data_IF_033412310894
#
_entry.id   IF_033412310894
#
_cell.length_a   1.000
_cell.length_b   1.000
_cell.length_c   1.000
_cell.angle_alpha   90.00
_cell.angle_beta   90.00
_cell.angle_gamma   90.00
#
_symmetry.space_group_name_H-M   'P 1'
#
loop_
_entity.id
_entity.type
_entity.pdbx_description
1 polymer ?
#
# COMPACT_ATOMS: atom_id res chain seq x y z
N UNK A 1 -8.39 -19.65 -5.89
CA UNK A 1 -9.42 -18.33 -5.64
C UNK A 1 -9.05 -17.51 -5.87
N UNK A 2 -10.20 -16.28 -6.64
CA UNK A 2 -9.89 -15.17 -7.12
C UNK A 2 -10.18 -14.04 -5.80
N UNK A 3 -9.38 -13.19 -5.27
CA UNK A 3 -9.34 -12.66 -4.11
C UNK A 3 -9.93 -11.63 -4.93
N UNK A 4 -10.28 -10.82 -5.73
CA UNK A 4 -11.04 -9.97 -6.17
C UNK A 4 -12.41 -10.06 -6.35
N UNK A 5 -12.90 -11.34 -6.65
CA UNK A 5 -14.02 -11.75 -6.82
C UNK A 5 -14.86 -12.37 -5.37
N UNK A 6 -14.06 -12.26 -4.37
CA UNK A 6 -14.57 -12.70 -3.04
C UNK A 6 -15.18 -11.55 -2.46
N UNK A 7 -16.85 -11.40 -2.38
CA UNK A 7 -17.36 -10.20 -1.45
C UNK A 7 -17.16 -9.82 -0.30
N UNK A 8 -16.81 -11.55 0.27
CA UNK A 8 -17.08 -11.09 1.56
C UNK A 8 -15.34 -10.35 2.36
N UNK A 9 -14.06 -10.66 0.88
CA UNK A 9 -13.07 -9.62 1.23
C UNK A 9 -13.36 -8.37 1.03
N UNK A 10 -14.06 -8.25 -0.24
CA UNK A 10 -13.99 -6.69 -0.27
C UNK A 10 -15.36 -5.91 0.66
N UNK A 11 -15.98 -6.89 1.12
CA UNK A 11 -16.72 -6.61 2.01
C UNK A 11 -16.16 -5.93 3.50
N UNK A 12 -15.35 -6.61 3.54
CA UNK A 12 -14.16 -6.14 4.80
C UNK A 12 -13.37 -4.93 4.43
N UNK A 13 -12.93 -4.88 3.35
CA UNK A 13 -12.21 -3.70 2.79
C UNK A 13 -12.90 -3.01 2.93
N UNK A 14 -13.52 -2.45 2.53
CA UNK A 14 -14.77 -1.50 2.75
C UNK A 14 -15.36 -0.93 4.10
N UNK A 15 -15.21 -1.83 4.79
CA UNK A 15 -15.89 -1.63 6.28
C UNK A 15 -13.96 -1.08 7.13
N UNK A 16 -13.38 -1.72 7.03
CA UNK A 16 -12.09 -1.50 8.01
C UNK A 16 -11.83 0.37 7.07
N UNK A 17 -11.66 0.88 5.75
CA UNK A 17 -11.24 1.87 5.13
C UNK A 17 -12.64 2.66 5.93
N UNK A 18 -13.57 2.47 5.46
CA UNK A 18 -14.96 3.51 6.08
C UNK A 18 -14.26 3.95 7.35
N UNK A 19 -14.58 3.07 8.13
CA UNK A 19 -14.05 3.00 9.88
C UNK A 19 -12.60 3.65 9.73
N UNK A 20 -11.95 3.77 8.79
CA UNK A 20 -10.99 4.96 9.19
C UNK A 20 -9.63 4.18 9.13
N UNK A 21 -9.46 2.90 9.13
CA UNK A 21 -8.36 2.23 9.78
C UNK A 21 -7.72 1.73 8.59
N UNK A 22 -6.20 1.92 8.92
CA UNK A 22 -5.41 1.54 7.77
C UNK A 22 -6.05 -0.02 7.04
N UNK A 23 -5.62 0.27 4.77
CA UNK A 23 -5.89 -0.76 4.18
C UNK A 23 -4.55 -0.48 3.36
N UNK A 24 -3.78 -1.67 2.68
CA UNK A 24 -2.38 -1.60 2.49
C UNK A 24 -2.74 -2.33 1.76
N UNK A 25 -1.87 -2.20 0.47
CA UNK A 25 -1.26 -3.29 -0.55
C UNK A 25 -0.39 -3.47 -1.29
N UNK A 26 0.38 -4.18 -1.76
CA UNK A 26 1.41 -4.29 -2.66
C UNK A 26 1.13 -4.99 -4.09
N UNK A 27 1.90 -5.01 -5.16
CA UNK A 27 2.20 -5.17 -6.31
C UNK A 27 1.18 -5.27 -7.02
N UNK A 28 -0.13 -6.79 -7.58
CA UNK A 28 -1.42 -6.64 -8.03
C UNK A 28 -2.38 -6.10 -6.99
N UNK A 29 -2.26 -6.03 -5.66
CA UNK A 29 -2.80 -6.59 -4.69
C UNK A 29 -4.14 -4.93 -4.93
N UNK A 30 -3.26 -3.61 -5.26
CA UNK A 30 -4.33 -2.67 -5.32
C UNK A 30 -5.30 -2.78 -6.24
N UNK A 31 -5.22 -4.19 -7.20
CA UNK A 31 -6.68 -4.47 -7.95
C UNK A 31 -7.78 -4.62 -7.12
N UNK A 32 -7.21 -5.35 -5.90
CA UNK A 32 -8.54 -5.79 -4.71
C UNK A 32 -9.09 -4.91 -4.66
N UNK A 33 -8.30 -3.54 -4.01
CA UNK A 33 -8.89 -2.39 -3.18
C UNK A 33 -9.50 -1.24 -4.52
N UNK A 34 -9.36 -1.75 -5.52
CA UNK A 34 -10.30 -1.35 -6.51
C UNK A 34 -11.13 -1.79 -6.79
N UNK A 35 -11.18 -2.74 -6.78
CA UNK A 35 -12.57 -3.59 -6.48
C UNK A 35 -13.19 -4.10 -5.43
N UNK A 36 -13.33 -3.06 -4.05
CA UNK A 36 -14.02 -3.02 -3.22
C UNK A 36 -14.25 -1.43 -3.15
N UNK A 37 -14.12 -0.69 -4.14
CA UNK A 37 -14.56 0.37 -4.59
C UNK A 37 -14.25 1.73 -3.81
N UNK A 38 -13.07 1.35 -2.62
CA UNK A 38 -12.37 2.33 -2.05
C UNK A 38 -11.51 3.78 -2.64
N UNK A 39 -11.46 2.93 -4.15
CA UNK A 39 -10.19 4.53 -4.94
C UNK A 39 -11.47 5.12 -5.40
N UNK A 40 -11.44 6.28 -5.58
CA UNK A 40 -11.83 7.42 -6.48
C UNK A 40 -10.91 7.55 -6.91
N UNK A 41 -11.37 8.81 -8.48
CA UNK A 41 -10.64 9.75 -8.96
C UNK A 41 -9.38 10.18 -8.83
N UNK A 42 -9.34 10.79 -7.22
CA UNK A 42 -8.28 11.84 -6.22
C UNK A 42 -7.72 10.74 -5.88
N UNK A 43 -7.58 9.24 -5.62
CA UNK A 43 -7.02 8.25 -4.61
C UNK A 43 -5.58 8.56 -5.82
N UNK A 44 -4.73 8.39 -4.66
CA UNK A 44 -2.98 8.43 -5.07
C UNK A 44 -2.93 6.99 -4.93
N UNK A 45 -2.15 6.25 -5.66
CA UNK A 45 -2.14 4.78 -5.42
C UNK A 45 -0.39 4.23 -6.07
N UNK A 46 0.17 3.64 -6.11
CA UNK A 46 1.23 2.63 -6.46
C UNK A 46 1.05 1.07 -6.83
N UNK A 47 1.47 0.58 -8.03
CA UNK A 47 0.81 -0.74 -8.05
C UNK A 47 1.91 -1.41 -8.54
N UNK A 48 2.13 -2.82 -9.08
CA UNK A 48 3.44 -3.29 -9.90
C UNK A 48 2.90 -2.67 -11.40
N UNK A 49 4.25 -1.88 -11.70
CA UNK A 49 4.02 -1.29 -13.66
C UNK A 49 2.54 -2.44 -14.24
N UNK A 50 1.93 -1.57 -15.14
CA UNK A 50 0.79 -1.89 -15.88
C UNK A 50 -0.08 -3.04 -15.31
N UNK A 51 -0.28 -3.15 -14.15
CA UNK A 51 -1.60 -3.34 -12.76
C UNK A 51 -2.41 -2.24 -12.67
N UNK A 52 -1.84 -1.25 -13.39
CA UNK A 52 -2.73 0.10 -13.06
C UNK A 52 -3.81 0.21 -13.93
N UNK A 53 -3.58 -0.19 -15.32
CA UNK A 53 -4.64 -0.30 -15.87
C UNK A 53 -6.33 -0.56 -15.64
N UNK A 54 -6.77 0.02 -16.10
CA UNK A 54 -8.31 -0.17 -15.47
C UNK A 54 -8.89 0.30 -14.06
N UNK A 55 -7.53 0.70 -13.27
CA UNK A 55 -7.83 1.56 -12.09
C UNK A 55 -8.15 2.68 -11.35
N UNK A 56 -9.68 3.15 -11.03
CA UNK A 56 -9.54 4.48 -11.08
C UNK A 56 -8.42 5.30 -10.14
N UNK A 57 -8.24 6.12 -10.11
CA UNK A 57 -7.63 7.00 -9.57
C UNK A 57 -5.75 7.48 -10.21
N UNK A 58 -4.89 7.68 -9.40
CA UNK A 58 -3.93 8.34 -9.99
C UNK A 58 -2.90 7.50 -9.67
N UNK A 59 -2.17 6.84 -11.06
CA UNK A 59 -0.96 5.65 -10.26
C UNK A 59 0.12 7.10 -10.31
N UNK A 60 1.01 6.71 -9.24
CA UNK A 60 2.12 7.41 -8.84
C UNK A 60 3.62 6.10 -9.34
N UNK A 61 4.13 6.88 -9.68
CA UNK A 61 5.32 5.79 -9.70
C UNK A 61 6.10 5.81 -8.87
N UNK A 62 5.97 5.45 -7.65
CA UNK A 62 6.72 5.71 -6.15
C UNK A 62 6.77 4.22 -5.47
N UNK A 63 7.87 4.06 -4.95
CA UNK A 63 7.89 2.84 -4.17
C UNK A 63 7.02 2.25 -4.00
N UNK A 64 6.23 3.34 -2.38
CA UNK A 64 5.41 3.49 -1.84
C UNK A 64 4.67 4.54 -1.67
N UNK A 65 3.22 4.02 -1.95
CA UNK A 65 2.65 5.44 -1.76
C UNK A 65 1.74 5.82 -0.64
N UNK A 66 1.23 6.46 0.30
CA UNK A 66 0.07 6.71 1.51
C UNK A 66 -0.85 7.59 0.98
N UNK A 67 -2.18 8.17 0.93
CA UNK A 67 -3.27 8.27 0.11
C UNK A 67 -3.94 8.36 1.33
N UNK A 68 -4.21 8.90 2.37
CA UNK A 68 -5.23 8.98 3.69
C UNK A 68 -5.11 7.80 4.32
N UNK A 69 -5.92 7.00 4.46
CA UNK A 69 -5.72 5.49 5.22
C UNK A 69 -5.50 4.10 4.06
N UNK A 70 -4.88 4.57 3.17
CA UNK A 70 -4.71 3.39 2.22
C UNK A 70 -2.88 3.74 1.71
N UNK A 71 -2.09 2.73 1.80
CA UNK A 71 -1.26 2.67 1.44
C UNK A 71 -0.65 0.97 0.49
N UNK A 72 -0.40 1.73 -0.89
CA UNK A 72 0.01 0.91 -1.63
C UNK A 72 1.67 0.76 -1.94
N UNK A 73 1.84 0.01 -2.42
CA UNK A 73 3.51 -0.60 -3.29
C UNK A 73 3.93 -1.16 -4.37
N UNK A 74 4.64 -0.92 -5.18
CA UNK A 74 5.14 -1.47 -6.32
C UNK A 74 5.13 -2.45 -6.75
N UNK A 75 5.99 -3.51 -5.75
CA UNK A 75 6.18 -4.82 -6.40
C UNK A 75 7.56 -5.87 -5.11
N UNK A 76 7.98 -6.39 -5.91
CA UNK A 76 8.91 -7.01 -4.63
C UNK A 76 9.87 -6.91 -4.21
N UNK A 77 10.97 -5.71 -4.56
CA UNK A 77 11.88 -4.77 -4.31
C UNK A 77 11.44 -3.68 -2.89
N UNK A 78 10.07 -3.60 -3.46
CA UNK A 78 9.70 -2.48 -2.25
C UNK A 78 9.14 -3.11 -1.28
N UNK A 79 8.97 -3.95 -0.72
CA UNK A 79 8.55 -4.81 -0.08
C UNK A 79 9.07 -4.31 1.70
N UNK A 80 10.14 -3.78 2.32
CA UNK A 80 11.05 -3.44 2.89
C UNK A 80 10.30 -2.28 3.41
N UNK A 81 10.23 -1.28 2.56
CA UNK A 81 9.70 0.49 2.12
C UNK A 81 8.45 0.31 2.93
N UNK A 82 7.69 -0.62 2.31
CA UNK A 82 6.07 -0.79 2.14
C UNK A 82 5.41 -0.99 4.06
N UNK A 83 6.44 -2.11 4.10
CA UNK A 83 6.81 -2.48 5.79
C UNK A 83 6.73 -1.26 6.53
N UNK A 84 7.68 -0.53 6.30
CA UNK A 84 8.88 0.24 7.24
C UNK A 84 7.14 1.47 7.19
N UNK A 85 6.97 2.10 5.87
CA UNK A 85 5.71 2.81 5.57
C UNK A 85 4.54 2.87 7.06
N UNK A 86 4.06 0.94 6.75
CA UNK A 86 2.90 0.58 7.53
C UNK A 86 3.71 1.29 8.65
N UNK A 87 4.42 0.88 9.65
CA UNK A 87 5.29 1.18 10.96
C UNK A 87 4.62 2.09 11.39
N UNK A 88 5.53 3.48 10.45
CA UNK A 88 5.55 4.88 10.70
C UNK A 88 3.72 5.25 10.50
N UNK A 89 3.21 4.50 9.96
CA UNK A 89 1.67 4.78 10.21
C UNK A 89 1.09 4.39 11.05
N UNK A 90 1.00 3.20 11.82
CA UNK A 90 0.85 2.44 12.87
C UNK A 90 1.99 3.28 14.53
N UNK A 91 2.87 3.47 14.45
CA UNK A 91 4.11 3.69 15.42
C UNK A 91 4.81 4.68 15.42
N UNK A 92 4.62 5.73 14.47
CA UNK A 92 5.37 6.69 14.16
C UNK A 92 6.36 6.74 13.94
N UNK A 93 6.95 7.94 13.41
CA UNK A 93 8.14 8.49 12.80
C UNK A 93 9.68 7.35 13.65
N UNK A 94 9.42 7.94 14.77
CA UNK A 94 10.28 7.14 15.89
C UNK A 94 10.86 5.39 15.64
N UNK A 95 9.77 4.82 15.54
CA UNK A 95 9.64 3.26 15.40
C UNK A 95 10.19 3.06 13.88
N UNK A 96 9.43 3.88 13.16
CA UNK A 96 10.07 3.53 11.89
C UNK A 96 11.79 3.93 11.37
N UNK A 97 12.30 5.12 12.08
CA UNK A 97 13.80 5.39 11.92
C UNK A 97 14.54 4.30 12.55
N UNK A 98 14.35 3.91 13.93
CA UNK A 98 14.75 2.41 14.92
C UNK A 98 14.75 1.47 14.03
N UNK A 99 13.37 0.79 13.42
CA UNK A 99 13.42 -0.51 12.53
C UNK A 99 14.06 -0.14 11.64
N UNK A 100 14.48 0.92 10.67
CA UNK A 100 15.24 1.21 9.58
C UNK A 100 16.77 0.99 9.79
N UNK A 101 17.38 1.59 11.27
CA UNK A 101 18.84 1.36 11.54
C UNK A 101 18.93 -0.35 12.04
N UNK A 102 17.76 -0.73 12.83
CA UNK A 102 18.01 -2.48 12.81
C UNK A 102 18.36 -3.19 12.28
N UNK A 103 18.08 -2.99 10.97
CA UNK A 103 17.62 -3.75 9.61
C UNK A 103 18.89 -3.36 8.65
N UNK A 104 19.89 -2.27 9.28
CA UNK A 104 20.86 -1.76 8.59
C UNK A 104 20.66 -1.13 6.97
N UNK A 105 19.21 -0.84 7.22
CA UNK A 105 19.25 -0.52 6.06
C UNK A 105 19.76 0.74 5.36
N UNK A 106 20.32 1.77 5.96
CA UNK A 106 21.53 2.42 5.64
C UNK A 106 23.09 2.29 4.86
N UNK A 107 23.25 1.13 5.18
CA UNK A 107 24.04 0.35 4.55
C UNK A 107 23.78 -0.15 2.96
N UNK A 108 22.54 -0.25 2.85
CA UNK A 108 22.53 0.15 1.06
C UNK A 108 22.06 1.21 0.34
N UNK A 109 22.33 2.15 1.24
CA UNK A 109 22.80 3.98 0.43
C UNK A 109 24.16 3.97 0.01
N UNK A 110 25.11 3.31 0.70
CA UNK A 110 26.38 3.99 0.80
C UNK A 110 27.59 3.27 0.03
N UNK A 111 27.04 2.39 -0.78
CA UNK A 111 28.21 1.28 -0.95
C UNK A 111 27.74 1.00 -2.47
#
# INVERSE_FOLDING_TARGET
>A
MNLKADERILAGIRALHKAGKLVAAICASPIVLNAAGIFDENTQFSCYPSCEVGLKGVFVEKAVCECANIITSAGPATAVLFALQIVQYLCGKESKARLEKELLLPLLNGN
#
